data_IF_914299629505
#
_entry.id   IF_914299629505
#
_cell.length_a   1.000
_cell.length_b   1.000
_cell.length_c   1.000
_cell.angle_alpha   90.00
_cell.angle_beta   90.00
_cell.angle_gamma   90.00
#
_symmetry.space_group_name_H-M   'P 1'
#
loop_
_entity.id
_entity.type
_entity.pdbx_description
1 polymer ?
#
# COMPACT_ATOMS: atom_id res chain seq x y z
N UNK A 1 -2.45 14.31 -7.01
CA UNK A 1 -1.57 15.54 -6.01
C UNK A 1 0.22 14.83 -6.01
N UNK A 2 -0.06 14.04 -5.11
CA UNK A 2 1.17 13.23 -4.53
C UNK A 2 2.13 12.51 -5.79
N UNK A 3 1.47 11.73 -6.61
CA UNK A 3 2.46 11.46 -7.87
C UNK A 3 2.89 12.77 -9.23
N UNK A 4 1.92 13.79 -8.98
CA UNK A 4 2.16 14.83 -9.51
C UNK A 4 3.56 16.23 -8.65
N UNK A 5 3.45 15.97 -7.54
CA UNK A 5 4.52 16.27 -7.07
C UNK A 5 5.99 15.58 -7.19
N UNK A 6 5.88 14.12 -6.92
CA UNK A 6 6.61 13.78 -7.55
C UNK A 6 7.11 13.91 -9.10
N UNK A 7 6.94 13.68 -10.00
CA UNK A 7 7.34 14.42 -11.34
C UNK A 7 7.53 15.35 -11.27
N UNK A 8 7.14 16.83 -10.49
CA UNK A 8 7.80 17.91 -10.24
C UNK A 8 9.27 17.77 -9.83
N UNK A 9 9.17 17.03 -8.88
CA UNK A 9 10.91 16.87 -8.24
C UNK A 9 11.55 16.25 -9.10
N UNK A 10 11.07 15.31 -10.01
CA UNK A 10 12.01 14.84 -11.07
C UNK A 10 12.49 15.27 -11.92
N UNK A 11 11.97 15.97 -12.58
CA UNK A 11 11.84 17.01 -13.44
C UNK A 11 12.78 18.39 -13.32
N UNK A 12 12.56 18.59 -11.63
CA UNK A 12 13.51 19.78 -11.07
C UNK A 12 15.22 19.13 -11.26
N UNK A 13 15.25 17.90 -10.84
CA UNK A 13 16.58 17.04 -10.81
C UNK A 13 16.75 16.71 -12.21
N UNK A 14 16.30 16.72 -13.39
CA UNK A 14 16.45 16.27 -14.95
C UNK A 14 17.06 17.77 -15.47
N UNK A 15 16.62 19.10 -14.98
CA UNK A 15 16.62 20.77 -15.16
C UNK A 15 18.24 20.57 -15.23
N UNK A 16 18.66 20.21 -13.47
CA UNK A 16 20.05 19.97 -13.42
C UNK A 16 21.03 19.40 -13.92
N UNK A 17 20.48 18.42 -14.10
CA UNK A 17 21.66 17.10 -14.47
C UNK A 17 21.52 17.72 -16.36
N UNK A 18 20.79 17.67 -16.77
CA UNK A 18 20.92 18.35 -18.29
C UNK A 18 21.59 19.39 -18.82
N UNK A 19 21.93 20.40 -17.61
CA UNK A 19 23.11 21.48 -17.46
C UNK A 19 24.49 20.88 -17.10
N UNK A 20 24.45 19.33 -16.61
CA UNK A 20 25.97 18.99 -16.58
C UNK A 20 26.27 18.98 -14.94
N UNK A 21 24.63 19.27 -13.96
CA UNK A 21 24.98 19.46 -12.85
C UNK A 21 24.29 18.33 -11.80
N UNK A 22 25.35 17.55 -11.25
CA UNK A 22 25.19 16.69 -10.36
C UNK A 22 25.22 16.69 -8.89
N UNK A 23 23.34 16.84 -8.34
CA UNK A 23 23.13 17.31 -7.01
C UNK A 23 23.48 15.98 -6.25
N UNK A 24 23.93 16.10 -5.12
CA UNK A 24 23.78 15.05 -4.39
C UNK A 24 22.65 15.09 -3.67
N UNK A 25 22.21 16.29 -3.33
CA UNK A 25 21.09 16.97 -2.40
C UNK A 25 19.89 16.86 -3.05
N UNK A 26 18.08 16.21 -2.10
CA UNK A 26 17.19 16.85 -2.72
C UNK A 26 16.96 18.32 -2.96
N UNK A 27 16.80 18.76 -4.27
CA UNK A 27 16.78 19.89 -4.50
C UNK A 27 15.44 21.12 -4.35
N UNK A 28 14.79 19.75 -4.38
CA UNK A 28 13.15 20.58 -3.52
C UNK A 28 13.29 20.80 -1.34
N UNK A 29 14.58 20.27 -1.10
CA UNK A 29 14.75 21.05 -0.09
C UNK A 29 15.20 21.90 0.51
N UNK A 30 15.09 22.62 1.37
CA UNK A 30 15.52 24.21 1.53
C UNK A 30 16.95 24.26 1.04
N UNK A 31 18.06 23.64 1.62
CA UNK A 31 19.63 23.36 1.17
C UNK A 31 19.58 22.78 -0.22
N UNK A 32 18.74 22.03 -0.86
CA UNK A 32 19.11 21.73 -2.00
C UNK A 32 18.47 22.74 -3.49
N UNK A 33 17.36 23.57 -2.58
CA UNK A 33 16.83 24.46 -3.45
C UNK A 33 17.69 26.17 -3.08
N UNK A 34 18.61 26.57 -2.21
CA UNK A 34 19.44 27.52 -2.95
C UNK A 34 20.49 27.09 -3.61
N UNK A 35 20.97 25.84 -3.44
CA UNK A 35 21.92 25.42 -4.09
C UNK A 35 21.29 25.33 -5.28
N UNK A 36 20.49 24.86 -6.45
CA UNK A 36 19.26 25.21 -7.52
C UNK A 36 19.10 26.49 -7.98
N UNK A 37 18.88 27.44 -7.16
CA UNK A 37 18.50 28.47 -7.40
C UNK A 37 19.95 29.31 -8.25
N UNK A 38 20.92 28.92 -7.02
CA UNK A 38 22.54 29.58 -7.75
C UNK A 38 23.31 29.35 -8.85
N UNK A 39 22.63 27.84 -9.12
CA UNK A 39 23.07 27.68 -10.85
C UNK A 39 22.41 28.59 -11.95
N UNK A 40 24.20 28.72 -12.89
CA UNK A 40 23.59 30.21 -13.95
C UNK A 40 22.95 28.79 -15.08
N UNK A 41 21.81 28.84 -15.21
CA UNK A 41 21.22 28.07 -16.54
C UNK A 41 21.02 29.18 -17.64
N UNK A 42 21.21 28.14 -18.81
CA UNK A 42 19.94 28.73 -19.92
C UNK A 42 19.03 29.28 -20.07
N UNK A 43 18.35 30.57 -20.17
CA UNK A 43 17.23 31.11 -20.13
C UNK A 43 16.12 30.49 -19.92
N UNK A 44 15.73 29.11 -20.92
CA UNK A 44 14.73 28.43 -20.62
C UNK A 44 14.38 27.75 -19.37
N UNK A 45 15.90 27.02 -19.25
CA UNK A 45 16.02 25.96 -18.16
C UNK A 45 15.66 26.60 -16.48
N UNK A 46 16.54 28.38 -16.78
CA UNK A 46 15.88 29.29 -15.64
C UNK A 46 14.58 29.10 -15.13
N UNK A 47 13.82 29.79 -16.67
CA UNK A 47 12.59 29.84 -16.26
C UNK A 47 11.65 28.35 -16.34
N UNK A 48 11.84 27.65 -16.67
CA UNK A 48 11.25 26.20 -16.11
C UNK A 48 11.38 25.54 -14.91
N UNK A 49 12.76 25.91 -14.09
CA UNK A 49 12.69 26.08 -12.90
C UNK A 49 11.73 26.50 -11.81
N UNK A 50 11.97 28.09 -12.40
CA UNK A 50 11.13 28.99 -11.52
C UNK A 50 9.96 28.16 -11.64
N UNK A 51 9.03 28.04 -12.85
CA UNK A 51 7.94 27.39 -13.14
C UNK A 51 7.50 26.13 -11.76
N UNK A 52 8.60 25.15 -12.27
CA UNK A 52 8.45 23.74 -11.50
C UNK A 52 8.34 23.81 -10.05
N UNK A 53 9.19 25.16 -9.57
CA UNK A 53 9.20 25.33 -8.24
C UNK A 53 7.80 25.98 -7.47
N UNK A 54 7.62 27.04 -8.34
CA UNK A 54 6.24 27.20 -7.81
C UNK A 54 5.19 26.51 -7.83
N UNK A 55 4.81 25.67 -9.06
CA UNK A 55 4.00 24.35 -8.88
C UNK A 55 4.38 23.56 -7.82
N UNK A 56 5.65 23.32 -6.98
CA UNK A 56 6.10 22.73 -5.91
C UNK A 56 5.52 23.40 -4.17
N UNK A 57 5.58 24.66 -4.72
CA UNK A 57 5.22 25.24 -3.50
C UNK A 57 3.89 25.38 -2.85
N UNK A 58 2.72 25.34 -4.44
CA UNK A 58 1.46 25.89 -4.12
C UNK A 58 1.24 23.91 -3.42
N UNK A 59 1.60 23.08 -4.73
CA UNK A 59 1.13 21.50 -3.98
C UNK A 59 1.49 21.01 -2.98
N UNK A 60 2.75 21.51 -2.15
CA UNK A 60 3.28 21.46 -1.29
C UNK A 60 1.46 21.44 0.01
N UNK A 61 1.38 22.71 0.40
CA UNK A 61 0.50 22.89 1.45
C UNK A 61 -0.93 22.05 1.06
N UNK A 62 -1.02 22.27 0.18
CA UNK A 62 -2.68 21.49 -0.37
C UNK A 62 -2.50 20.13 0.29
N UNK A 63 -1.20 19.18 -0.26
CA UNK A 63 -1.13 18.05 0.07
C UNK A 63 -1.28 17.51 1.58
N UNK A 64 -0.28 18.66 2.68
CA UNK A 64 -0.29 18.72 4.14
C UNK A 64 -1.56 18.88 4.64
N UNK A 65 -2.36 19.68 4.40
CA UNK A 65 -3.84 19.77 4.67
C UNK A 65 -4.73 18.55 4.06
N UNK A 66 -4.35 18.51 3.29
CA UNK A 66 -5.64 16.90 3.02
C UNK A 66 -5.41 15.95 3.50
N UNK A 67 -3.70 15.96 4.12
CA UNK A 67 -3.30 14.71 5.10
C UNK A 67 -3.76 14.80 6.22
N UNK A 68 -3.49 15.63 7.21
CA UNK A 68 -4.15 16.56 7.86
C UNK A 68 -5.61 16.06 7.81
N UNK A 69 -6.81 15.94 6.90
CA UNK A 69 -7.67 16.16 7.24
C UNK A 69 -8.17 14.72 7.32
N UNK A 70 -7.87 13.81 6.38
CA UNK A 70 -7.81 12.40 6.42
C UNK A 70 -7.02 12.00 7.86
N UNK A 71 -6.43 12.07 8.28
CA UNK A 71 -5.90 11.84 9.64
C UNK A 71 -6.37 11.95 10.73
N UNK A 72 -7.70 13.09 10.45
CA UNK A 72 -8.84 13.53 11.62
C UNK A 72 -9.71 12.49 11.50
N UNK A 73 -10.25 12.43 9.90
CA UNK A 73 -11.07 11.62 9.72
C UNK A 73 -10.78 10.28 10.00
N UNK A 74 -9.89 9.36 10.16
CA UNK A 74 -9.47 8.75 10.75
C UNK A 74 -9.63 8.29 11.91
N UNK A 75 -9.04 9.57 12.93
CA UNK A 75 -9.35 9.60 14.60
C UNK A 75 -10.66 9.09 14.56
N UNK A 76 -11.61 9.64 13.86
CA UNK A 76 -13.09 9.68 14.20
C UNK A 76 -14.01 8.49 14.45
N UNK A 77 -12.80 7.27 13.44
CA UNK A 77 -13.73 6.17 13.01
C UNK A 77 -13.08 5.14 13.73
N UNK A 78 -13.03 4.76 14.98
CA UNK A 78 -12.75 3.25 15.28
C UNK A 78 -12.24 2.22 14.85
N UNK A 79 -13.06 1.87 13.74
CA UNK A 79 -12.41 0.71 12.94
C UNK A 79 -10.75 1.24 12.15
N UNK A 80 -10.90 2.30 11.77
CA UNK A 80 -9.35 2.93 11.13
C UNK A 80 -8.24 2.55 12.32
N UNK A 81 -8.94 3.30 13.32
CA UNK A 81 -8.13 3.13 14.80
C UNK A 81 -7.34 2.03 14.81
N UNK A 82 -7.98 1.02 14.81
CA UNK A 82 -7.84 -0.16 14.67
C UNK A 82 -6.61 -0.84 13.88
N UNK A 83 -6.98 -0.51 13.00
CA UNK A 83 -6.56 -1.19 11.46
C UNK A 83 -5.15 -0.16 11.74
N UNK A 84 -5.15 0.75 12.20
CA UNK A 84 -3.46 1.74 12.30
C UNK A 84 -2.32 0.71 12.97
N UNK A 85 -3.19 0.29 13.82
CA UNK A 85 -2.39 -0.53 14.78
C UNK A 85 -1.59 -1.93 14.12
N UNK A 86 -1.71 -2.17 13.05
CA UNK A 86 -0.69 -2.70 12.15
C UNK A 86 0.15 -2.39 11.57
N UNK A 87 1.43 -2.92 11.72
CA UNK A 87 2.76 -1.95 11.03
C UNK A 87 2.61 -2.04 9.76
N UNK A 88 3.05 -0.60 9.16
CA UNK A 88 2.65 0.00 7.54
C UNK A 88 1.54 0.26 7.13
N UNK A 89 0.15 0.33 8.25
CA UNK A 89 -0.86 0.70 7.85
C UNK A 89 -0.82 1.82 8.42
N UNK A 90 -0.80 3.16 8.19
CA UNK A 90 -1.39 4.54 7.56
C UNK A 90 -2.89 4.88 8.06
N UNK A 91 -3.19 6.01 8.76
CA UNK A 91 -4.21 6.65 8.53
C UNK A 91 -5.23 6.58 7.04
N UNK A 92 -4.48 6.82 5.90
CA UNK A 92 -4.80 6.81 4.44
C UNK A 92 -5.22 5.78 4.10
N UNK A 93 -4.52 4.54 4.58
CA UNK A 93 -4.77 2.91 4.34
C UNK A 93 -5.36 2.39 5.16
N UNK A 94 -6.04 2.73 6.36
CA UNK A 94 -6.72 2.19 7.58
C UNK A 94 -8.56 2.87 6.83
N UNK A 95 -7.92 4.19 6.31
CA UNK A 95 -9.19 4.84 6.15
C UNK A 95 -10.16 4.55 4.90
N UNK A 96 -8.95 4.16 3.81
CA UNK A 96 -9.55 4.01 2.62
C UNK A 96 -10.42 2.57 2.58
N UNK A 97 -9.90 1.47 3.28
CA UNK A 97 -10.20 0.13 3.38
C UNK A 97 -11.33 -0.10 4.00
N UNK A 98 -11.98 0.78 5.29
CA UNK A 98 -13.45 0.75 5.79
C UNK A 98 -14.14 1.60 4.80
N UNK A 99 -13.71 2.26 4.39
CA UNK A 99 -14.54 3.08 3.48
C UNK A 99 -15.03 2.41 2.32
N UNK A 100 -13.50 1.66 1.66
CA UNK A 100 -14.11 1.04 0.25
C UNK A 100 -14.93 -0.45 0.80
N UNK A 101 -14.64 -0.98 1.40
CA UNK A 101 -15.05 -2.00 2.40
C UNK A 101 -16.59 -1.65 2.71
N UNK A 102 -17.06 -1.20 3.04
CA UNK A 102 -18.28 -0.59 3.82
C UNK A 102 -18.48 -0.96 5.01
N UNK A 103 -18.83 -2.50 5.12
CA UNK A 103 -19.25 -3.43 6.52
C UNK A 103 -18.21 -4.30 6.10
N UNK A 104 -17.43 -5.16 7.42
CA UNK A 104 -16.91 -6.60 7.23
C UNK A 104 -17.70 -7.68 7.46
N UNK A 105 -19.17 -7.43 7.87
CA UNK A 105 -20.13 -8.66 7.99
C UNK A 105 -20.65 -9.35 6.14
N UNK A 106 -20.32 -8.40 4.98
CA UNK A 106 -21.07 -8.76 3.65
C UNK A 106 -19.94 -9.71 3.61
N UNK A 107 -18.66 -10.10 4.06
CA UNK A 107 -17.77 -10.99 3.85
C UNK A 107 -17.66 -12.41 4.74
N UNK A 108 -17.79 -13.43 4.26
CA UNK A 108 -17.83 -14.62 5.02
C UNK A 108 -16.50 -15.16 6.01
N UNK A 109 -15.34 -14.54 4.46
CA UNK A 109 -13.68 -14.82 5.05
C UNK A 109 -12.87 -14.23 4.67
N UNK A 110 -11.81 -14.62 4.60
CA UNK A 110 -10.85 -13.32 3.91
C UNK A 110 -10.52 -13.91 1.99
N UNK A 111 -11.06 -14.45 1.88
CA UNK A 111 -10.88 -15.25 0.18
C UNK A 111 -11.76 -14.16 -0.61
N UNK A 112 -13.05 -14.18 0.04
CA UNK A 112 -13.88 -13.34 -0.36
C UNK A 112 -13.21 -11.79 -0.42
N UNK A 113 -12.66 -10.89 0.32
CA UNK A 113 -12.21 -10.08 0.39
C UNK A 113 -10.57 -9.57 -0.81
N UNK A 114 -10.20 -11.18 -0.83
CA UNK A 114 -9.05 -11.04 -1.92
C UNK A 114 -9.67 -10.96 -3.33
N UNK A 115 -10.76 -11.37 -3.23
CA UNK A 115 -11.38 -11.67 -4.71
C UNK A 115 -11.67 -10.17 -4.72
N UNK A 116 -12.26 -9.80 -4.11
CA UNK A 116 -13.44 -7.99 -4.24
C UNK A 116 -12.46 -7.00 -4.27
N UNK A 117 -10.95 -7.16 -3.71
CA UNK A 117 -10.08 -6.51 -3.89
C UNK A 117 -9.19 -6.78 -5.63
N UNK A 118 -9.13 -7.86 -6.14
CA UNK A 118 -8.63 -8.50 -7.47
C UNK A 118 -7.00 -8.54 -7.05
N UNK A 119 -6.98 -9.08 -5.93
CA UNK A 119 -5.61 -9.79 -5.92
C UNK A 119 -5.79 -11.23 -5.50
N UNK A 120 -6.58 -11.72 -5.95
CA UNK A 120 -6.79 -13.17 -6.38
C UNK A 120 -6.27 -13.50 -7.74
N UNK A 121 -4.95 -14.70 -8.34
CA UNK A 121 -4.94 -14.87 -9.51
C UNK A 121 -6.38 -15.01 -10.67
N UNK A 122 -5.75 -14.38 -11.89
CA UNK A 122 -7.25 -14.74 -13.04
C UNK A 122 -6.61 -16.54 -13.27
N UNK A 123 -8.01 -17.35 -13.06
CA UNK A 123 -8.08 -18.91 -13.63
C UNK A 123 -8.60 -18.65 -14.92
N UNK A 124 -7.39 -19.32 -15.76
CA UNK A 124 -8.05 -19.88 -17.17
C UNK A 124 -7.27 -21.09 -16.92
N UNK A 125 -8.36 -22.28 -16.64
CA UNK A 125 -8.86 -23.59 -16.58
C UNK A 125 -9.70 -24.15 -17.28
N UNK A 126 -9.31 -25.43 -17.65
CA UNK A 126 -10.04 -25.87 -19.00
C UNK A 126 -10.33 -27.46 -18.71
N UNK A 127 -11.14 -28.15 -18.46
CA UNK A 127 -10.60 -29.88 -17.85
C UNK A 127 -9.95 -30.25 -16.83
N UNK A 128 -9.15 -30.67 -17.10
CA UNK A 128 -7.82 -31.20 -15.70
C UNK A 128 -6.27 -30.25 -16.03
N UNK A 129 -6.36 -29.12 -16.58
CA UNK A 129 -5.56 -28.37 -16.42
C UNK A 129 -5.95 -26.83 -16.06
N UNK A 130 -5.55 -26.90 -14.49
CA UNK A 130 -4.84 -25.74 -13.99
C UNK A 130 -3.80 -25.03 -14.78
N UNK A 131 -4.77 -23.46 -15.01
CA UNK A 131 -3.87 -22.31 -15.73
C UNK A 131 -4.17 -20.99 -14.55
N UNK A 132 -3.28 -20.79 -14.01
CA UNK A 132 -2.88 -19.33 -13.08
C UNK A 132 -2.38 -18.52 -14.11
N UNK A 133 -2.85 -16.96 -14.26
CA UNK A 133 -2.50 -16.03 -14.54
C UNK A 133 -2.04 -14.97 -13.79
N UNK A 134 -2.10 -13.79 -14.28
CA UNK A 134 -1.61 -12.52 -13.34
C UNK A 134 -2.89 -12.27 -12.47
N UNK A 135 -3.16 -11.33 -11.62
CA UNK A 135 -4.11 -11.18 -10.99
C UNK A 135 -5.35 -10.25 -11.86
N UNK A 136 -6.53 -10.59 -11.00
CA UNK A 136 -7.52 -10.14 -11.66
C UNK A 136 -7.89 -8.84 -11.65
N UNK A 137 -7.21 -7.89 -11.28
CA UNK A 137 -7.29 -6.48 -10.32
C UNK A 137 -8.66 -5.29 -10.70
N UNK A 138 -9.56 -6.65 -10.66
CA UNK A 138 -11.08 -6.47 -10.20
C UNK A 138 -11.15 -5.04 -9.35
N UNK A 139 -12.46 -4.62 -9.15
CA UNK A 139 -12.47 -4.15 -7.56
C UNK A 139 -11.45 -2.64 -7.57
N UNK A 140 -11.53 -2.16 -6.42
CA UNK A 140 -10.81 -0.34 -6.47
C UNK A 140 -8.85 -0.54 -6.72
N UNK A 141 -8.61 -0.07 -7.60
CA UNK A 141 -6.98 0.32 -8.25
C UNK A 141 -6.28 1.28 -6.95
N UNK A 142 -7.02 1.71 -6.56
CA UNK A 142 -6.37 2.73 -5.23
C UNK A 142 -5.58 2.05 -4.18
N UNK A 143 -7.12 0.84 -3.69
CA UNK A 143 -7.08 -0.11 -2.33
C UNK A 143 -5.57 -0.81 -2.66
N UNK A 144 -5.83 -1.55 -3.82
CA UNK A 144 -4.63 -2.18 -4.30
C UNK A 144 -3.22 -1.76 -4.58
N UNK A 145 -3.02 -0.53 -5.24
CA UNK A 145 -2.02 0.36 -4.58
C UNK A 145 -1.24 0.45 -3.22
N UNK A 146 -2.76 1.18 -2.25
CA UNK A 146 -1.82 1.24 -1.17
C UNK A 146 -1.79 -0.23 -0.11
N UNK A 147 -2.07 -0.95 -0.26
CA UNK A 147 -2.17 -2.71 0.30
C UNK A 147 -0.75 -3.01 -0.16
N UNK A 148 -0.44 -2.46 -1.55
CA UNK A 148 0.77 -3.20 -1.97
C UNK A 148 2.25 -2.29 -1.09
N UNK A 149 1.98 -1.02 -0.85
CA UNK A 149 2.61 -0.21 -0.44
C UNK A 149 2.98 -0.10 1.54
N UNK A 150 1.62 -0.60 1.76
CA UNK A 150 1.95 -1.10 3.38
C UNK A 150 2.10 -2.21 3.50
N UNK A 151 2.25 -3.36 2.61
CA UNK A 151 2.61 -4.76 3.13
C UNK A 151 4.45 -4.38 2.46
N UNK A 152 4.91 -3.29 1.88
CA UNK A 152 6.25 -3.04 1.54
C UNK A 152 6.69 -2.35 3.21
N UNK A 153 6.26 -1.60 3.73
CA UNK A 153 6.38 -0.76 4.91
C UNK A 153 6.48 -2.37 5.88
N UNK A 154 5.36 -3.16 5.64
CA UNK A 154 5.56 -4.48 7.12
C UNK A 154 6.34 -5.37 6.46
N UNK A 155 6.83 -5.34 5.77
CA UNK A 155 8.30 -6.20 5.44
C UNK A 155 9.10 -5.85 6.18
N UNK A 156 9.59 -4.48 6.17
CA UNK A 156 10.51 -4.04 6.42
C UNK A 156 10.67 -3.76 7.87
N UNK A 157 9.58 -3.60 8.52
CA UNK A 157 9.68 -3.82 10.16
C UNK A 157 9.36 -5.15 10.75
N UNK A 158 8.57 -6.00 10.07
CA UNK A 158 8.26 -7.22 10.76
C UNK A 158 9.18 -8.16 9.97
N UNK A 159 10.12 -8.88 10.86
CA UNK A 159 11.07 -10.17 10.82
C UNK A 159 10.16 -11.53 10.15
N UNK A 160 9.18 -12.03 10.64
CA UNK A 160 8.16 -13.12 10.06
C UNK A 160 7.69 -12.64 8.64
N UNK A 161 7.27 -11.15 8.69
CA UNK A 161 7.08 -10.57 6.93
C UNK A 161 7.40 -10.74 6.17
N UNK A 162 9.11 -10.53 6.40
CA UNK A 162 10.35 -10.26 5.76
C UNK A 162 10.68 -12.08 5.12
N UNK A 163 10.87 -12.61 6.31
CA UNK A 163 11.14 -13.68 5.93
C UNK A 163 10.01 -14.56 4.96
N UNK A 164 8.82 -14.26 4.92
CA UNK A 164 7.71 -14.82 4.11
C UNK A 164 7.58 -14.50 2.86
N UNK A 165 8.22 -13.18 3.29
CA UNK A 165 8.51 -12.35 1.07
C UNK A 165 9.63 -12.80 0.54
N UNK A 166 10.57 -12.94 1.36
CA UNK A 166 11.83 -13.88 0.54
C UNK A 166 11.87 -14.70 0.09
N UNK A 167 10.78 -15.70 0.74
CA UNK A 167 11.04 -17.15 0.32
C UNK A 167 9.97 -17.16 -1.23
N UNK A 168 8.70 -16.64 -0.75
CA UNK A 168 8.09 -16.53 -2.28
C UNK A 168 8.66 -15.90 -3.20
N UNK A 169 9.75 -14.45 -3.14
CA UNK A 169 10.45 -13.72 -3.69
C UNK A 169 11.23 -14.45 -4.58
N UNK A 170 11.93 -15.49 -3.75
CA UNK A 170 13.39 -16.77 -4.47
C UNK A 170 12.33 -17.73 -5.37
N UNK A 171 10.79 -18.19 -4.86
CA UNK A 171 10.35 -19.12 -5.71
C UNK A 171 9.40 -18.39 -6.81
N UNK A 172 9.10 -17.30 -7.18
CA UNK A 172 7.98 -16.61 -8.26
C UNK A 172 8.58 -15.29 -8.53
N UNK A 173 9.90 -15.17 -8.24
CA UNK A 173 10.17 -13.53 -8.34
C UNK A 173 9.11 -12.30 -7.03
N UNK A 174 10.22 -11.10 -7.15
CA UNK A 174 9.57 -10.27 -6.58
C UNK A 174 8.03 -9.28 -6.60
N UNK A 175 8.01 -9.36 -7.98
CA UNK A 175 6.35 -9.05 -8.37
C UNK A 175 5.61 -9.42 -7.51
N UNK A 176 5.42 -10.76 -8.05
CA UNK A 176 4.46 -11.45 -7.40
C UNK A 176 4.28 -11.65 -5.47
N UNK A 177 5.98 -11.80 -5.14
CA UNK A 177 5.84 -11.79 -3.85
C UNK A 177 5.36 -10.20 -3.57
N UNK A 178 5.56 -9.49 -3.92
CA UNK A 178 5.11 -8.01 -3.69
C UNK A 178 2.96 -8.10 -3.13
N UNK A 179 2.79 -8.81 -4.34
CA UNK A 179 0.95 -8.95 -4.56
C UNK A 179 0.76 -9.98 -3.28
N UNK A 180 1.61 -10.85 -3.17
CA UNK A 180 0.89 -12.25 -2.23
C UNK A 180 1.01 -11.26 -0.71
N UNK A 181 1.94 -11.19 -0.26
CA UNK A 181 1.99 -9.68 0.51
C UNK A 181 0.81 -9.04 0.76
N UNK A 182 0.79 -8.05 0.18
CA UNK A 182 -0.72 -7.06 -0.07
C UNK A 182 -2.01 -8.06 0.26
N UNK A 183 -2.06 -8.73 -0.50
CA UNK A 183 -3.33 -10.16 -0.38
C UNK A 183 -3.26 -10.78 1.01
N UNK A 184 -2.10 -10.77 1.69
CA UNK A 184 -2.18 -11.24 3.05
C UNK A 184 -2.58 -10.03 4.13
N UNK A 185 -1.78 -8.99 3.72
CA UNK A 185 -2.13 -7.88 4.24
C UNK A 185 -3.99 -7.79 4.84
N UNK A 186 -4.24 -7.59 3.26
CA UNK A 186 -5.77 -7.51 3.03
C UNK A 186 -6.59 -8.51 3.80
N UNK A 187 -6.39 -9.44 3.89
CA UNK A 187 -7.08 -10.48 4.69
C UNK A 187 -6.66 -10.30 6.31
N UNK A 188 -5.69 -9.66 6.81
CA UNK A 188 -5.64 -9.66 8.13
C UNK A 188 -6.18 -8.93 8.76
N UNK A 189 -5.97 -7.22 8.27
CA UNK A 189 -7.16 -6.01 8.28
C UNK A 189 -8.29 -6.70 8.18
N UNK A 190 -9.10 -7.45 7.61
CA UNK A 190 -10.01 -7.68 7.78
C UNK A 190 -10.64 -8.64 8.73
N UNK A 191 -10.01 -9.65 9.52
CA UNK A 191 -9.94 -9.97 10.57
C UNK A 191 -9.78 -9.19 11.76
N UNK A 192 -9.38 -8.52 12.12
CA UNK A 192 -8.56 -7.30 12.81
C UNK A 192 -9.85 -6.51 12.81
N UNK A 193 -10.51 -6.18 11.92
CA UNK A 193 -12.13 -5.22 11.77
C UNK A 193 -12.98 -6.60 12.30
N UNK A 194 -13.48 -7.71 11.15
CA UNK A 194 -14.28 -8.78 12.34
C UNK A 194 -14.29 -8.84 13.74
N UNK A 195 -13.55 -8.79 14.05
CA UNK A 195 -12.90 -9.16 15.12
C UNK A 195 -12.85 -8.59 16.36
N UNK A 196 -12.92 -7.13 16.19
CA UNK A 196 -12.58 -6.02 16.80
C UNK A 196 -11.09 -6.26 17.01
N UNK A 197 -9.85 -7.37 16.62
CA UNK A 197 -8.83 -6.93 17.09
C UNK A 197 -7.25 -5.93 16.80
N UNK A 198 -7.39 -5.31 17.45
CA UNK A 198 -5.61 -4.80 17.15
C UNK A 198 -4.60 -5.78 17.03
N UNK A 199 -3.34 -5.37 16.34
CA UNK A 199 -2.61 -5.83 16.09
C UNK A 199 -1.95 -7.03 16.85
N UNK A 200 -1.80 -6.68 17.96
CA UNK A 200 -1.50 -8.07 19.27
C UNK A 200 -1.98 -9.04 19.58
N UNK A 201 -2.95 -8.31 19.24
CA UNK A 201 -4.26 -9.87 19.73
C UNK A 201 -4.63 -10.61 18.38
N UNK A 202 -4.55 -10.11 17.04
CA UNK A 202 -4.31 -10.68 15.73
C UNK A 202 -2.89 -11.64 15.92
N UNK A 203 -2.16 -11.21 16.40
CA UNK A 203 -0.68 -12.32 16.56
C UNK A 203 -1.08 -13.03 17.62
N UNK A 204 -1.46 -12.80 18.55
CA UNK A 204 -1.86 -14.02 19.79
C UNK A 204 -2.94 -14.87 19.04
N UNK A 205 -4.49 -14.38 19.01
CA UNK A 205 -4.96 -15.19 18.69
C UNK A 205 -5.39 -15.51 17.43
N UNK A 206 -4.27 -15.31 16.48
CA UNK A 206 -4.56 -15.10 14.61
C UNK A 206 -4.14 -15.89 14.17
N UNK A 207 -3.44 -17.23 14.61
CA UNK A 207 -2.64 -18.23 13.96
C UNK A 207 -3.51 -19.04 13.08
N UNK A 208 -4.94 -18.46 13.50
CA UNK A 208 -5.79 -19.30 12.25
C UNK A 208 -6.46 -18.95 11.49
N UNK A 209 -6.72 -17.26 11.72
CA UNK A 209 -6.87 -16.03 10.92
C UNK A 209 -7.03 -16.14 9.72
N UNK A 210 -7.47 -17.17 9.15
CA UNK A 210 -7.31 -17.83 7.42
C UNK A 210 -7.50 -18.89 7.07
N UNK A 211 -7.45 -19.73 7.52
CA UNK A 211 -7.95 -20.96 7.53
C UNK A 211 -9.28 -21.01 7.66
N UNK A 212 -10.53 -21.68 6.61
CA UNK A 212 -11.45 -21.67 6.92
C UNK A 212 -11.70 -22.96 8.53
N UNK A 213 -12.43 -22.54 9.41
CA UNK A 213 -13.11 -23.39 10.25
C UNK A 213 -13.34 -24.71 9.45
N UNK A 214 -12.59 -25.88 10.06
CA UNK A 214 -12.78 -26.76 9.97
C UNK A 214 -13.71 -27.60 10.09
N UNK A 215 -15.63 -26.98 9.64
CA UNK A 215 -16.36 -27.82 10.10
C UNK A 215 -16.86 -29.30 8.96
N UNK A 216 -15.81 -30.33 9.73
CA UNK A 216 -16.04 -31.21 9.29
C UNK A 216 -15.54 -32.46 10.91
N UNK A 217 -16.46 -31.99 12.03
CA UNK A 217 -16.77 -32.64 12.80
C UNK A 217 -17.08 -34.23 12.13
N UNK A 218 -16.27 -35.04 12.05
CA UNK A 218 -17.20 -36.26 11.66
C UNK A 218 -17.76 -37.10 12.93
N UNK A 219 -18.89 -37.11 13.12
CA UNK A 219 -19.36 -37.87 14.41
C UNK A 219 -19.13 -39.16 14.29
N UNK A 220 -18.27 -40.55 14.48
CA UNK A 220 -17.99 -41.26 14.43
C UNK A 220 -18.88 -41.92 15.32
N UNK A 221 -20.29 -42.46 14.53
CA UNK A 221 -21.31 -43.50 15.28
C UNK A 221 -20.32 -44.62 15.18
N UNK A 222 -20.15 -45.07 16.52
CA UNK A 222 -20.17 -46.61 17.03
C UNK A 222 -21.54 -47.10 17.26
N UNK A 223 -21.73 -47.99 16.65
CA UNK A 223 -22.04 -49.29 16.87
C UNK A 223 -21.14 -50.47 17.06
#
# INVERSE_FOLDING_TARGET
MVQTRTRIMNQLQAVALNEGLRCKKRLWRDSGRKQLESFALAPWASRRRRDLLELLDRLTPTIAELTQAIEQEAEKCPEARRLQTHPGVGALTALAFVLIIGRAERFQCGKQIASYLGLVPLEDSSGNRRRLGHITKQGNSLMRFLLVEAAQVTVRSDPDWRSKYFHLAMRRGRKIAKVAMARRLAVRLYWMWRKGWNYEQLNKFGSHAGQPENRHGVQSITE
#
